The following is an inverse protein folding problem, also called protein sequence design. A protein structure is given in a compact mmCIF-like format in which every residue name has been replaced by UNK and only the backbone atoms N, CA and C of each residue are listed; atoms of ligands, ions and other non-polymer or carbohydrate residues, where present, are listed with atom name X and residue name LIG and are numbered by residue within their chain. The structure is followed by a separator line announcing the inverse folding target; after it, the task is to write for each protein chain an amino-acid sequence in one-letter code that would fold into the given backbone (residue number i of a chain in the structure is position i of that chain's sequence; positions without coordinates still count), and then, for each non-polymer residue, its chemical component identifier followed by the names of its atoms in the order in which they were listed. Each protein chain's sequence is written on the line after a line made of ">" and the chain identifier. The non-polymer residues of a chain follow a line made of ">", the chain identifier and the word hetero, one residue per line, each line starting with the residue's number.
data_IF_781924872202
#
_entry.id   IF_781924872202
#
_cell.length_a   1.000
_cell.length_b   1.000
_cell.length_c   1.000
_cell.angle_alpha   90.00
_cell.angle_beta   90.00
_cell.angle_gamma   90.00
#
_symmetry.space_group_name_H-M   'P 1'
#
loop_
_entity.id
_entity.type
_entity.pdbx_description
1 polymer ?
#
# COMPACT_ATOMS: atom_id res chain seq x y z
N UNK A 1 14.79 -31.96 48.31
CA UNK A 1 13.90 -32.91 46.63
C UNK A 1 12.72 -32.23 47.54
N UNK A 2 12.00 -31.56 46.46
CA UNK A 2 10.67 -31.63 46.66
C UNK A 2 10.09 -30.34 45.79
N UNK A 3 9.58 -31.72 44.52
CA UNK A 3 9.50 -31.03 43.27
C UNK A 3 7.93 -30.21 43.23
N UNK A 4 7.85 -29.27 42.38
CA UNK A 4 6.74 -27.74 42.08
C UNK A 4 6.24 -28.22 40.95
N UNK A 5 4.75 -29.11 41.47
CA UNK A 5 3.94 -29.18 40.23
C UNK A 5 3.28 -28.47 39.42
N UNK A 6 3.84 -28.00 38.10
CA UNK A 6 3.38 -26.64 37.28
C UNK A 6 2.03 -27.52 36.39
N UNK A 7 1.28 -26.40 37.06
CA UNK A 7 -0.51 -27.03 36.58
C UNK A 7 -0.25 -26.48 34.56
N UNK A 8 -0.60 -27.72 33.92
CA UNK A 8 -0.49 -27.56 32.20
C UNK A 8 -1.67 -26.42 32.09
N UNK A 9 -1.00 -25.68 31.01
CA UNK A 9 -1.79 -24.74 30.05
C UNK A 9 -2.83 -25.13 29.57
N UNK A 10 -4.16 -25.28 29.58
CA UNK A 10 -5.28 -25.77 28.54
C UNK A 10 -5.10 -25.39 27.06
N UNK A 11 -5.47 -26.66 26.31
CA UNK A 11 -5.11 -26.21 24.88
C UNK A 11 -5.79 -24.95 24.34
N UNK A 12 -5.32 -24.01 23.75
CA UNK A 12 -6.00 -23.15 23.40
C UNK A 12 -7.00 -23.65 22.14
N UNK A 13 -8.17 -23.09 22.02
CA UNK A 13 -8.95 -24.07 21.26
C UNK A 13 -8.79 -23.12 19.81
N UNK A 14 -7.96 -23.99 18.98
CA UNK A 14 -8.07 -23.52 17.43
C UNK A 14 -9.34 -23.71 16.99
N UNK A 15 -9.63 -22.24 16.67
CA UNK A 15 -10.96 -22.11 15.85
C UNK A 15 -11.28 -22.89 14.16
N UNK A 16 -12.09 -23.52 14.17
CA UNK A 16 -12.31 -25.24 13.07
C UNK A 16 -11.91 -24.38 11.85
N UNK A 17 -11.10 -24.01 11.03
CA UNK A 17 -11.18 -23.68 9.81
C UNK A 17 -12.22 -24.26 9.42
N UNK A 18 -13.75 -23.50 9.13
CA UNK A 18 -14.60 -23.78 7.89
C UNK A 18 -14.14 -24.76 7.14
N UNK A 19 -14.42 -26.38 7.09
CA UNK A 19 -14.08 -27.44 5.80
C UNK A 19 -13.63 -26.35 4.22
N UNK A 20 -12.40 -26.84 3.62
CA UNK A 20 -12.66 -25.56 2.55
C UNK A 20 -14.14 -26.10 1.63
N UNK A 21 -14.71 -25.14 1.47
CA UNK A 21 -16.18 -25.41 0.06
C UNK A 21 -15.26 -25.97 -0.68
N UNK A 22 -15.84 -27.18 -0.83
CA UNK A 22 -15.69 -27.90 -2.23
C UNK A 22 -16.72 -27.61 -3.50
N UNK A 23 -16.01 -27.18 -4.62
CA UNK A 23 -16.57 -26.83 -5.70
C UNK A 23 -17.51 -27.38 -6.47
N UNK A 24 -19.08 -27.10 -6.12
CA UNK A 24 -20.10 -27.73 -6.93
C UNK A 24 -20.13 -27.77 -8.57
N UNK A 25 -20.40 -29.34 -9.07
CA UNK A 25 -20.92 -28.69 -10.53
C UNK A 25 -21.03 -27.06 -10.74
N UNK A 26 -22.26 -26.80 -10.19
CA UNK A 26 -23.01 -26.04 -10.66
C UNK A 26 -21.45 -24.10 -10.70
N UNK A 27 -21.04 -24.59 -9.45
CA UNK A 27 -20.66 -23.50 -9.31
C UNK A 27 -19.20 -23.34 -10.70
N UNK A 28 -18.81 -25.15 -10.75
CA UNK A 28 -17.78 -25.00 -11.82
C UNK A 28 -18.24 -24.57 -13.66
N UNK A 29 -19.67 -24.79 -13.65
CA UNK A 29 -19.91 -23.90 -14.89
C UNK A 29 -20.07 -22.63 -15.19
N UNK A 30 -20.54 -21.91 -13.81
CA UNK A 30 -20.44 -20.62 -13.50
C UNK A 30 -19.12 -19.92 -13.36
N UNK A 31 -18.11 -20.16 -13.05
CA UNK A 31 -16.64 -19.96 -13.29
C UNK A 31 -16.35 -20.05 -14.72
N UNK A 32 -16.75 -21.28 -15.30
CA UNK A 32 -16.05 -21.40 -16.86
C UNK A 32 -16.54 -20.34 -17.71
N UNK A 33 -17.58 -19.98 -17.53
CA UNK A 33 -18.58 -19.03 -18.18
C UNK A 33 -18.14 -17.96 -17.89
N UNK A 34 -17.93 -17.51 -17.09
CA UNK A 34 -17.49 -16.09 -16.57
C UNK A 34 -15.71 -16.21 -17.29
N UNK A 35 -14.90 -16.99 -17.21
CA UNK A 35 -13.43 -16.99 -18.14
C UNK A 35 -13.68 -16.91 -19.02
N UNK A 36 -15.02 -17.59 -19.59
CA UNK A 36 -14.65 -17.68 -20.97
C UNK A 36 -15.56 -16.25 -21.46
N UNK A 37 -15.58 -15.59 -21.11
CA UNK A 37 -16.19 -14.06 -21.25
C UNK A 37 -15.10 -13.08 -21.17
N UNK A 38 -14.01 -13.56 -20.91
CA UNK A 38 -13.18 -12.95 -19.96
C UNK A 38 -11.54 -12.89 -20.40
N UNK A 39 -11.57 -14.11 -21.23
CA UNK A 39 -10.34 -14.67 -21.20
C UNK A 39 -10.28 -15.35 -22.84
N UNK A 40 -8.98 -14.32 -23.31
CA UNK A 40 -9.21 -14.38 -25.01
C UNK A 40 -7.71 -14.95 -25.65
N UNK A 41 -7.56 -15.57 -26.56
CA UNK A 41 -6.07 -15.98 -27.26
C UNK A 41 -5.10 -16.36 -26.50
N UNK A 42 -5.86 -17.38 -25.00
CA UNK A 42 -4.62 -17.70 -23.95
C UNK A 42 -4.25 -17.18 -23.07
N UNK A 43 -4.83 -16.08 -22.69
CA UNK A 43 -4.52 -15.15 -21.62
C UNK A 43 -6.24 -14.44 -21.14
N UNK A 44 -5.92 -13.57 -19.99
CA UNK A 44 -6.74 -12.49 -19.31
C UNK A 44 -6.99 -11.45 -19.96
N UNK A 45 -8.26 -11.22 -20.42
CA UNK A 45 -8.61 -9.31 -21.17
C UNK A 45 -8.02 -8.36 -19.88
N UNK A 46 -7.22 -7.65 -20.21
CA UNK A 46 -7.04 -6.42 -19.38
C UNK A 46 -8.46 -5.56 -18.83
N UNK A 47 -8.75 -5.76 -17.38
CA UNK A 47 -8.09 -5.91 -16.45
C UNK A 47 -8.04 -7.35 -15.65
N UNK A 48 -8.81 -8.28 -16.23
CA UNK A 48 -9.27 -9.44 -15.58
C UNK A 48 -8.12 -10.33 -15.04
N UNK A 49 -8.12 -10.94 -13.96
CA UNK A 49 -7.29 -12.08 -12.95
C UNK A 49 -8.02 -13.28 -12.37
N UNK A 50 -7.49 -14.21 -12.68
CA UNK A 50 -7.68 -14.83 -11.50
C UNK A 50 -8.59 -14.11 -10.32
N UNK A 51 -7.69 -13.35 -9.73
CA UNK A 51 -8.16 -12.85 -8.62
C UNK A 51 -9.42 -11.70 -8.56
N UNK A 52 -9.83 -11.47 -9.90
CA UNK A 52 -10.70 -10.48 -10.24
C UNK A 52 -12.07 -11.62 -10.27
N UNK A 53 -11.83 -12.32 -11.20
CA UNK A 53 -13.33 -13.65 -11.30
C UNK A 53 -13.36 -14.22 -10.17
N UNK A 54 -12.24 -13.91 -9.25
CA UNK A 54 -13.10 -14.66 -7.58
C UNK A 54 -13.65 -13.82 -6.76
N UNK A 55 -13.09 -12.21 -6.76
CA UNK A 55 -13.78 -11.19 -6.46
C UNK A 55 -14.82 -11.03 -6.83
N UNK A 56 -14.98 -11.16 -7.87
CA UNK A 56 -16.78 -10.80 -8.66
C UNK A 56 -17.48 -11.94 -8.95
N UNK A 57 -17.05 -13.07 -8.79
CA UNK A 57 -18.41 -14.20 -8.20
C UNK A 57 -18.70 -14.46 -7.11
N UNK A 58 -17.58 -14.46 -5.80
CA UNK A 58 -17.61 -14.43 -4.31
C UNK A 58 -16.61 -15.72 -4.28
N UNK A 59 -16.18 -16.79 -5.16
CA UNK A 59 -15.71 -17.79 -4.95
C UNK A 59 -14.02 -17.93 -4.53
N UNK A 60 -13.61 -18.75 -3.94
CA UNK A 60 -11.51 -19.12 -3.91
C UNK A 60 -11.26 -18.71 -4.85
N UNK A 61 -10.22 -18.21 -5.32
CA UNK A 61 -9.70 -18.05 -6.08
C UNK A 61 -8.73 -19.93 -7.23
N UNK A 62 -8.65 -20.44 -5.74
CA UNK A 62 -8.03 -21.62 -6.02
C UNK A 62 -8.75 -22.49 -7.38
N UNK A 63 -10.11 -22.07 -7.11
CA UNK A 63 -11.58 -22.57 -8.32
C UNK A 63 -11.14 -22.41 -8.90
N UNK A 64 -11.08 -21.02 -9.29
CA UNK A 64 -10.69 -20.02 -10.68
C UNK A 64 -9.73 -20.85 -11.18
N UNK A 65 -8.21 -21.09 -10.84
CA UNK A 65 -6.95 -21.60 -11.18
C UNK A 65 -7.39 -23.03 -11.64
N UNK A 66 -8.22 -24.22 -10.94
CA UNK A 66 -8.39 -25.09 -10.81
C UNK A 66 -9.02 -25.34 -12.34
N UNK A 67 -10.47 -24.13 -12.86
CA UNK A 67 -11.29 -24.22 -13.63
C UNK A 67 -10.62 -23.76 -15.30
N UNK A 68 -9.51 -23.09 -14.64
CA UNK A 68 -9.07 -22.47 -15.73
C UNK A 68 -7.96 -23.33 -16.36
N UNK A 69 -6.94 -24.03 -15.95
CA UNK A 69 -6.29 -25.01 -15.78
C UNK A 69 -6.83 -26.37 -16.61
N UNK A 70 -7.96 -26.68 -16.28
CA UNK A 70 -8.78 -27.64 -16.54
C UNK A 70 -9.37 -27.62 -18.28
N UNK A 71 -9.68 -25.88 -18.33
CA UNK A 71 -10.76 -26.07 -19.52
C UNK A 71 -9.89 -24.67 -20.35
N UNK A 72 -9.40 -24.27 -19.43
CA UNK A 72 -8.80 -22.47 -20.73
C UNK A 72 -6.52 -22.78 -21.05
N UNK A 73 -6.51 -24.05 -19.95
CA UNK A 73 -4.86 -24.04 -20.05
C UNK A 73 -4.24 -23.72 -18.71
N UNK A 74 -2.68 -23.78 -19.20
CA UNK A 74 -1.93 -22.52 -17.44
C UNK A 74 -2.59 -21.73 -17.63
N UNK A 75 -2.05 -20.87 -16.36
CA UNK A 75 -1.87 -19.64 -15.94
C UNK A 75 -0.86 -18.68 -16.97
N UNK A 76 -0.84 -18.44 -18.49
CA UNK A 76 -0.33 -16.94 -19.24
C UNK A 76 -0.47 -15.93 -18.33
N UNK A 77 0.32 -15.05 -18.13
CA UNK A 77 0.41 -13.73 -17.79
C UNK A 77 0.60 -13.33 -19.06
N UNK A 78 -0.67 -11.79 -19.14
CA UNK A 78 -0.96 -11.38 -20.33
C UNK A 78 0.89 -10.44 -20.19
N UNK A 79 1.45 -10.28 -21.30
CA UNK A 79 2.42 -9.25 -21.12
C UNK A 79 2.10 -7.95 -21.14
N UNK A 80 0.81 -7.45 -21.49
CA UNK A 80 0.24 -6.07 -20.73
C UNK A 80 -0.19 -5.69 -19.84
N UNK A 81 -0.63 -7.22 -18.87
CA UNK A 81 -0.80 -6.68 -17.82
C UNK A 81 0.87 -6.51 -16.96
N UNK A 82 1.34 -7.59 -17.28
CA UNK A 82 2.85 -7.57 -16.65
C UNK A 82 3.96 -6.03 -16.88
N UNK A 83 3.84 -5.09 -18.03
CA UNK A 83 4.16 -4.35 -17.84
C UNK A 83 3.43 -3.25 -17.49
N UNK A 84 2.07 -2.81 -18.00
CA UNK A 84 1.30 -1.98 -16.95
C UNK A 84 1.59 -2.19 -15.47
N UNK A 85 1.73 -3.51 -15.13
CA UNK A 85 2.32 -3.52 -13.55
C UNK A 85 3.35 -3.11 -13.01
N UNK A 86 4.57 -3.16 -13.97
CA UNK A 86 5.93 -2.51 -13.97
C UNK A 86 6.02 -1.17 -14.04
N UNK A 87 5.19 -0.80 -14.76
CA UNK A 87 4.69 1.06 -15.07
C UNK A 87 4.44 1.34 -13.97
N UNK A 88 2.98 0.69 -13.24
CA UNK A 88 2.50 1.64 -12.14
C UNK A 88 3.55 1.22 -11.10
N UNK A 89 4.46 0.54 -10.63
CA UNK A 89 5.32 0.20 -9.56
C UNK A 89 6.10 1.26 -9.47
N UNK A 90 7.07 1.57 -10.97
CA UNK A 90 7.55 2.69 -11.18
C UNK A 90 7.49 4.11 -11.25
N UNK A 91 6.07 4.37 -11.31
CA UNK A 91 5.31 5.56 -11.10
C UNK A 91 5.23 5.70 -9.96
N UNK A 92 4.35 4.43 -9.14
CA UNK A 92 3.76 4.67 -7.62
C UNK A 92 5.64 5.20 -6.72
N UNK A 93 6.43 4.67 -6.84
CA UNK A 93 7.80 4.56 -6.51
C UNK A 93 8.33 6.16 -6.74
N UNK A 94 8.26 6.73 -7.93
CA UNK A 94 8.38 8.24 -8.24
C UNK A 94 7.51 9.03 -7.58
N UNK A 95 6.04 9.03 -7.22
CA UNK A 95 5.18 9.68 -6.46
C UNK A 95 5.66 9.64 -5.27
N UNK A 96 6.15 8.87 -4.44
CA UNK A 96 6.01 8.43 -3.02
C UNK A 96 7.00 9.19 -2.78
N UNK A 97 8.35 9.31 -3.69
CA UNK A 97 9.64 10.23 -3.99
C UNK A 97 9.03 11.54 -3.90
N UNK A 98 7.96 11.99 -4.71
CA UNK A 98 8.15 13.11 -4.93
C UNK A 98 7.30 14.08 -3.76
N UNK A 99 6.01 12.47 -3.28
CA UNK A 99 5.82 13.72 -1.79
C UNK A 99 6.63 13.74 -0.85
N UNK A 100 7.24 12.26 -0.56
CA UNK A 100 8.46 13.26 0.78
C UNK A 100 9.27 14.28 0.22
N UNK A 101 9.75 14.64 -1.16
CA UNK A 101 10.17 15.89 -1.07
C UNK A 101 9.21 17.14 -1.14
N UNK A 102 8.24 17.06 -1.51
CA UNK A 102 7.32 17.92 -0.99
C UNK A 102 6.84 18.22 0.49
N UNK A 103 7.24 17.33 1.11
CA UNK A 103 7.08 17.71 2.69
C UNK A 103 8.51 18.36 3.64
N UNK A 104 9.51 17.28 2.36
CA UNK A 104 10.84 18.13 3.36
C UNK A 104 10.80 19.97 2.85
N UNK A 105 10.42 19.95 1.42
CA UNK A 105 10.57 21.39 1.17
C UNK A 105 9.20 22.50 1.74
N UNK A 106 8.44 21.84 2.73
CA UNK A 106 7.24 22.32 2.89
C UNK A 106 8.45 23.01 4.63
N UNK A 107 8.69 22.13 5.13
CA UNK A 107 9.57 22.00 6.44
C UNK A 107 10.71 23.05 6.21
N UNK A 108 11.16 23.33 5.12
CA UNK A 108 12.37 24.26 4.68
C UNK A 108 11.98 25.46 4.78
N UNK A 109 10.19 25.34 3.99
CA UNK A 109 10.05 26.60 3.91
C UNK A 109 9.68 27.33 5.53
N UNK A 110 9.50 26.59 6.06
CA UNK A 110 8.94 27.05 7.50
C UNK A 110 10.13 27.07 8.79
N UNK A 111 10.99 26.35 8.68
CA UNK A 111 12.47 27.12 9.24
C UNK A 111 13.11 28.18 8.26
N UNK A 112 13.10 28.63 7.16
CA UNK A 112 13.47 29.70 6.67
C UNK A 112 12.73 31.29 6.97
N UNK A 113 11.48 30.80 7.04
CA UNK A 113 10.20 31.57 7.59
C UNK A 113 11.09 31.93 8.91
N UNK A 114 10.96 30.93 10.47
CA UNK A 114 11.47 31.46 11.56
C UNK A 114 13.00 32.24 11.01
N UNK A 115 13.34 31.63 10.69
CA UNK A 115 15.06 32.26 10.67
C UNK A 115 14.88 34.14 10.34
N UNK A 116 13.99 34.07 9.49
CA UNK A 116 13.66 35.40 9.04
C UNK A 116 13.05 36.37 10.28
N UNK A 117 11.86 35.48 10.61
CA UNK A 117 11.51 36.19 11.80
C UNK A 117 12.72 37.00 13.09
N UNK A 118 13.61 35.35 13.30
CA UNK A 118 14.78 35.83 14.54
C UNK A 118 15.53 36.79 14.02
N UNK A 119 15.84 36.77 12.41
CA UNK A 119 17.15 37.35 12.05
C UNK A 119 16.40 39.43 12.04
N UNK A 120 15.30 39.27 11.91
CA UNK A 120 14.47 41.08 12.05
C UNK A 120 14.39 41.47 13.58
N UNK A 121 13.78 40.15 14.14
CA UNK A 121 14.07 40.71 15.78
C UNK A 121 15.24 40.80 16.25
N UNK A 122 16.38 40.30 15.57
CA UNK A 122 17.79 41.02 15.97
C UNK A 122 17.96 42.13 15.52
N UNK A 123 17.98 42.62 14.42
CA UNK A 123 17.95 43.77 13.72
C UNK A 123 17.21 44.78 14.83
N UNK A 124 15.81 44.65 15.21
CA UNK A 124 15.47 45.57 16.13
C UNK A 124 15.92 46.19 17.25
N UNK A 125 16.33 44.75 17.91
CA UNK A 125 17.10 45.19 19.17
C UNK A 125 18.73 45.74 19.07
N UNK A 126 19.50 45.19 17.83
CA UNK A 126 20.57 46.60 17.32
C UNK A 126 20.12 47.94 17.40
N UNK A 127 19.16 47.81 16.49
CA UNK A 127 18.56 49.65 15.97
C UNK A 127 18.28 50.15 17.68
N UNK A 128 17.54 49.35 18.68
CA UNK A 128 17.16 49.91 19.84
C UNK A 128 18.64 50.58 20.78
N UNK A 129 19.45 49.42 20.65
CA UNK A 129 21.02 49.33 21.59
C UNK A 129 21.45 51.09 20.95
N UNK A 130 21.43 50.94 19.58
CA UNK A 130 22.10 52.06 18.89
C UNK A 130 21.37 53.24 19.64
N UNK A 131 20.16 53.53 19.11
CA UNK A 131 19.56 54.59 19.35
C UNK A 131 19.91 55.38 21.43
N UNK A 132 19.95 53.90 21.95
CA UNK A 132 20.43 53.80 23.15
C UNK A 132 21.74 54.59 23.74
N UNK A 133 22.53 54.49 22.63
CA UNK A 133 24.05 54.69 22.58
C UNK A 133 24.02 56.29 22.61
N UNK A 134 23.49 56.34 21.44
CA UNK A 134 23.56 57.86 20.88
C UNK A 134 22.17 58.97 22.00
N UNK A 135 21.59 58.03 22.62
CA UNK A 135 20.92 58.99 23.93
C UNK A 135 21.96 59.49 24.64
N UNK A 136 22.63 58.16 25.39
CA UNK A 136 23.40 58.57 26.54
C UNK A 136 24.96 59.04 26.03
N UNK A 137 25.01 59.13 25.08
CA UNK A 137 26.46 59.85 24.73
C UNK A 137 26.56 61.10 24.00
N UNK A 138 25.87 61.60 24.04
CA UNK A 138 25.53 63.57 23.70
C UNK A 138 25.24 63.94 25.03
N UNK A 139 25.76 64.15 25.95
CA UNK A 139 26.57 64.39 27.61
C UNK A 139 27.47 64.86 26.95
#
# INVERSE_FOLDING_TARGET
>A
MASRKLKSASPVATKQAESPREMQREDRRIVAEKIADVYDDHAYIAPWTDDLVARDLGVPCAWVAEVRDFMFGPANENPVLAENARQFSAWSADYEKFRADLTAHTEQGKQLRNTSLDLQRRADDIRAQQNRIVREGKL
#
